data_IF_574225501546
#
_entry.id   IF_574225501546
#
_cell.length_a   1.000
_cell.length_b   1.000
_cell.length_c   1.000
_cell.angle_alpha   90.00
_cell.angle_beta   90.00
_cell.angle_gamma   90.00
#
_symmetry.space_group_name_H-M   'P 1'
#
loop_
_entity.id
_entity.type
_entity.pdbx_description
1 polymer ?
#
# COMPACT_ATOMS: atom_id res chain seq x y z
N UNK A 1 34.08 -15.75 -62.73
CA UNK A 1 33.36 -16.20 -62.52
C UNK A 1 33.58 -16.73 -60.77
N UNK A 2 32.56 -15.22 -60.29
CA UNK A 2 32.27 -15.12 -58.79
C UNK A 2 31.25 -15.12 -58.60
N UNK A 3 30.91 -16.55 -57.70
CA UNK A 3 29.53 -16.87 -57.32
C UNK A 3 29.36 -16.43 -55.58
N UNK A 4 28.57 -15.09 -55.20
CA UNK A 4 28.73 -14.46 -54.00
C UNK A 4 27.89 -15.23 -52.88
N UNK A 5 28.53 -15.68 -52.02
CA UNK A 5 27.61 -16.66 -50.53
C UNK A 5 27.05 -15.40 -50.06
N UNK A 6 25.91 -15.33 -50.52
CA UNK A 6 25.30 -14.31 -49.28
C UNK A 6 25.15 -14.97 -47.81
N UNK A 7 25.67 -14.48 -46.78
CA UNK A 7 25.87 -15.27 -45.04
C UNK A 7 24.70 -14.27 -44.71
N UNK A 8 23.49 -14.82 -44.48
CA UNK A 8 22.00 -14.27 -43.85
C UNK A 8 22.20 -13.99 -42.33
N UNK A 9 23.18 -12.95 -41.89
CA UNK A 9 23.40 -13.20 -40.27
C UNK A 9 22.00 -12.46 -39.93
N UNK A 10 21.01 -13.74 -39.31
CA UNK A 10 19.55 -13.75 -38.66
C UNK A 10 20.29 -13.15 -37.49
N UNK A 11 20.46 -12.01 -36.99
CA UNK A 11 20.39 -11.11 -35.45
C UNK A 11 18.98 -11.35 -35.16
N UNK A 12 18.96 -12.24 -34.08
CA UNK A 12 17.92 -12.99 -33.34
C UNK A 12 18.05 -11.62 -32.22
N UNK A 13 17.44 -10.51 -31.96
CA UNK A 13 17.17 -9.46 -31.48
C UNK A 13 16.20 -10.08 -30.14
N UNK A 14 16.78 -10.86 -29.23
CA UNK A 14 15.90 -11.12 -28.23
C UNK A 14 15.90 -10.16 -27.31
N UNK A 15 14.44 -9.69 -27.26
CA UNK A 15 14.64 -8.37 -26.23
C UNK A 15 15.01 -9.10 -24.54
N UNK A 16 15.95 -8.62 -24.72
CA UNK A 16 16.04 -8.61 -23.02
C UNK A 16 15.32 -7.75 -22.05
N UNK A 17 14.31 -8.01 -22.02
CA UNK A 17 13.71 -7.65 -20.97
C UNK A 17 13.89 -7.70 -19.75
N UNK A 18 14.80 -7.05 -19.15
CA UNK A 18 15.62 -6.65 -17.98
C UNK A 18 14.63 -5.86 -17.14
N UNK A 19 13.53 -6.92 -16.01
CA UNK A 19 12.31 -6.44 -15.75
C UNK A 19 13.08 -6.18 -13.88
N UNK A 20 13.21 -5.06 -13.81
CA UNK A 20 13.84 -4.21 -12.93
C UNK A 20 12.78 -4.80 -11.41
N UNK A 21 13.78 -4.93 -10.39
CA UNK A 21 13.11 -5.66 -9.03
C UNK A 21 11.42 -4.74 -8.51
N UNK A 22 10.80 -4.93 -8.21
CA UNK A 22 9.55 -4.31 -7.65
C UNK A 22 9.63 -3.22 -6.92
N UNK A 23 9.38 -2.11 -7.09
CA UNK A 23 9.10 -1.01 -5.42
C UNK A 23 8.60 -1.45 -4.19
N UNK A 24 9.15 -1.35 -3.45
CA UNK A 24 8.39 -1.84 -1.76
C UNK A 24 7.71 0.19 -1.49
N UNK A 25 6.13 -0.30 -1.46
CA UNK A 25 5.39 0.75 -0.49
C UNK A 25 5.23 0.30 -0.11
N UNK A 26 4.00 1.21 1.27
CA UNK A 26 3.42 0.85 2.02
C UNK A 26 2.05 1.34 2.22
N UNK A 27 1.21 0.66 2.48
CA UNK A 27 -0.53 0.75 3.08
C UNK A 27 -1.25 0.62 3.84
N UNK A 28 -2.24 1.41 4.34
CA UNK A 28 -2.96 0.76 5.44
C UNK A 28 -4.43 1.42 4.61
N UNK A 29 -5.38 0.54 4.53
CA UNK A 29 -6.71 0.88 3.91
C UNK A 29 -7.76 0.40 5.50
N UNK A 30 -7.18 0.56 6.75
CA UNK A 30 -7.80 0.27 7.70
C UNK A 30 -8.72 -1.07 7.62
N UNK A 31 -10.20 -0.87 7.74
CA UNK A 31 -10.71 -2.01 7.72
C UNK A 31 -11.31 -2.83 6.36
N UNK A 32 -11.23 -2.11 5.56
CA UNK A 32 -10.91 -2.98 3.68
C UNK A 32 -9.72 -3.23 4.12
N UNK A 33 -8.78 -3.28 4.42
CA UNK A 33 -7.52 -4.08 4.78
C UNK A 33 -7.04 -5.56 5.26
N UNK A 34 -6.81 -6.20 3.91
CA UNK A 34 -7.13 -8.17 4.32
C UNK A 34 -6.52 -8.42 5.42
N UNK A 35 -7.74 -9.21 6.26
CA UNK A 35 -7.19 -9.91 7.21
C UNK A 35 -6.60 -8.90 8.56
N UNK A 36 -7.23 -7.67 9.00
CA UNK A 36 -7.15 -6.77 9.35
C UNK A 36 -5.60 -6.07 9.54
N UNK A 37 -5.22 -5.36 8.50
CA UNK A 37 -3.28 -5.43 7.92
C UNK A 37 -2.88 -6.26 8.58
N UNK A 38 -2.87 -7.25 8.88
CA UNK A 38 -1.14 -8.20 9.37
C UNK A 38 -0.53 -8.35 8.35
N UNK A 39 0.58 -8.72 9.03
CA UNK A 39 2.32 -8.82 8.40
C UNK A 39 1.84 -9.20 6.71
N UNK A 40 1.75 -8.53 5.68
CA UNK A 40 1.55 -9.38 4.36
C UNK A 40 2.37 -8.79 3.36
N UNK A 41 1.50 -8.70 1.83
CA UNK A 41 1.92 -8.45 0.72
C UNK A 41 1.03 -8.26 -0.17
N UNK A 42 0.47 -7.51 -1.17
CA UNK A 42 -0.49 -7.33 -2.10
C UNK A 42 0.51 -7.37 -3.17
N UNK A 43 -0.33 -7.45 -4.24
CA UNK A 43 0.69 -7.10 -5.40
C UNK A 43 -0.44 -6.76 -6.49
N UNK A 44 -0.10 -6.44 -7.50
CA UNK A 44 -0.56 -6.70 -9.04
C UNK A 44 -0.68 -8.02 -9.63
N UNK A 45 -1.74 -7.86 -10.14
CA UNK A 45 -1.66 -9.98 -10.83
C UNK A 45 -0.73 -10.07 -11.89
N UNK A 46 -0.06 -9.08 -12.63
CA UNK A 46 1.14 -9.08 -13.20
C UNK A 46 2.51 -9.71 -12.51
N UNK A 47 2.51 -9.45 -11.33
CA UNK A 47 3.32 -10.01 -10.80
C UNK A 47 3.62 -11.28 -9.83
N UNK A 48 1.94 -11.41 -10.08
CA UNK A 48 1.54 -13.04 -9.04
C UNK A 48 1.98 -14.02 -10.19
N UNK A 49 2.87 -15.55 -9.80
CA UNK A 49 3.50 -16.28 -10.87
C UNK A 49 4.65 -16.07 -11.59
N UNK A 50 5.37 -14.88 -11.41
CA UNK A 50 6.85 -14.83 -11.93
C UNK A 50 7.72 -14.61 -10.95
N UNK A 51 9.19 -14.77 -11.48
CA UNK A 51 10.16 -14.69 -10.72
C UNK A 51 9.96 -14.07 -9.41
N UNK A 52 9.25 -12.80 -9.35
CA UNK A 52 9.27 -12.06 -8.13
C UNK A 52 8.44 -12.21 -6.84
N UNK A 53 7.20 -13.07 -7.10
CA UNK A 53 6.07 -13.72 -6.30
C UNK A 53 5.59 -15.00 -6.90
N UNK A 54 6.73 -16.15 -6.11
CA UNK A 54 5.33 -17.33 -6.87
C UNK A 54 5.34 -18.10 -5.47
N UNK A 55 5.10 -19.39 -5.52
CA UNK A 55 4.37 -20.59 -4.75
C UNK A 55 5.87 -21.07 -4.37
N UNK A 56 6.21 -21.29 -2.51
CA UNK A 56 7.28 -21.13 -2.19
C UNK A 56 7.72 -22.60 -2.70
N UNK A 57 6.89 -23.51 -3.21
CA UNK A 57 7.16 -25.39 -3.61
C UNK A 57 7.25 -25.04 -5.26
N UNK A 58 7.22 -24.21 -5.65
CA UNK A 58 7.76 -24.17 -6.99
C UNK A 58 9.35 -23.89 -7.45
N UNK A 59 9.61 -24.27 -8.81
CA UNK A 59 11.14 -24.13 -9.26
C UNK A 59 11.01 -23.08 -9.74
N UNK A 60 12.71 -22.69 -9.73
CA UNK A 60 12.95 -20.89 -10.27
C UNK A 60 12.17 -21.05 -11.69
N UNK A 61 12.64 -22.13 -12.36
CA UNK A 61 12.23 -22.15 -13.93
C UNK A 61 11.02 -22.34 -14.48
N UNK A 62 10.06 -22.39 -12.84
CA UNK A 62 8.21 -22.75 -13.73
C UNK A 62 7.79 -22.01 -12.67
N UNK A 63 7.69 -20.68 -11.93
CA UNK A 63 7.39 -19.93 -11.08
C UNK A 63 5.72 -20.24 -11.15
N UNK A 64 4.63 -20.28 -9.81
CA UNK A 64 3.72 -20.93 -9.98
C UNK A 64 2.81 -19.75 -8.94
N UNK A 65 1.76 -19.24 -9.44
CA UNK A 65 1.15 -17.94 -8.97
C UNK A 65 0.76 -18.35 -7.50
N UNK A 66 1.05 -17.43 -6.40
CA UNK A 66 0.34 -17.46 -4.98
C UNK A 66 -1.29 -17.65 -4.98
N UNK A 67 -2.16 -18.54 -4.32
CA UNK A 67 -2.86 -18.55 -3.83
C UNK A 67 -3.36 -17.61 -2.74
N UNK A 68 -4.61 -16.60 -3.11
CA UNK A 68 -5.13 -15.50 -1.89
C UNK A 68 -5.21 -16.27 -0.75
N UNK A 69 -4.25 -15.61 0.61
CA UNK A 69 -4.32 -16.28 1.89
C UNK A 69 -3.70 -17.39 2.19
N UNK A 70 -2.46 -17.33 0.92
CA UNK A 70 -1.19 -18.70 1.69
C UNK A 70 0.08 -17.82 2.02
N UNK A 71 0.89 -18.31 2.28
CA UNK A 71 2.40 -18.19 1.97
C UNK A 71 2.88 -18.30 0.57
N UNK A 72 3.54 -16.83 0.88
CA UNK A 72 3.94 -16.72 -1.42
C UNK A 72 5.55 -16.26 -1.08
N UNK A 73 6.60 -16.51 -1.55
CA UNK A 73 7.98 -16.39 -1.70
C UNK A 73 7.89 -14.93 -2.60
N UNK A 74 8.34 -13.96 -2.09
CA UNK A 74 8.57 -12.35 -3.26
C UNK A 74 10.06 -11.85 -3.02
N UNK A 75 10.57 -11.86 -3.91
CA UNK A 75 12.02 -11.52 -4.00
C UNK A 75 12.51 -10.12 -4.33
N UNK A 76 13.23 -9.06 -3.80
CA UNK A 76 13.31 -7.83 -3.68
C UNK A 76 14.48 -7.15 -4.90
N UNK A 77 15.31 -8.41 -5.14
CA UNK A 77 17.04 -7.87 -6.30
C UNK A 77 15.81 -8.55 -7.94
N UNK A 78 17.07 -8.14 -8.69
CA UNK A 78 16.43 -7.97 -9.94
C UNK A 78 17.04 -9.00 -10.25
N UNK A 79 17.94 -10.12 -9.68
CA UNK A 79 17.83 -11.94 -9.94
C UNK A 79 16.82 -12.37 -9.48
N UNK A 80 16.28 -12.03 -8.73
CA UNK A 80 15.41 -12.46 -7.74
C UNK A 80 16.11 -14.04 -6.65
N UNK A 81 17.01 -13.32 -6.37
CA UNK A 81 17.92 -14.27 -5.89
C UNK A 81 18.02 -13.88 -3.69
N UNK A 82 17.14 -12.92 -3.48
CA UNK A 82 17.27 -12.48 -2.01
C UNK A 82 15.44 -12.49 -1.99
N UNK A 83 15.14 -13.36 -1.14
CA UNK A 83 13.78 -13.94 -0.97
C UNK A 83 13.27 -13.92 0.14
N UNK A 84 12.06 -13.44 0.45
CA UNK A 84 11.47 -14.00 1.89
C UNK A 84 9.69 -14.67 1.52
N UNK A 85 9.46 -15.44 2.74
CA UNK A 85 8.36 -16.08 2.47
C UNK A 85 7.50 -15.05 3.51
N UNK A 86 6.25 -14.59 2.71
CA UNK A 86 5.46 -13.44 3.39
C UNK A 86 3.65 -13.78 3.11
N UNK A 87 2.90 -13.36 3.93
CA UNK A 87 1.39 -13.93 3.41
C UNK A 87 1.06 -13.48 2.12
N UNK A 88 0.32 -13.49 1.37
CA UNK A 88 -0.27 -13.08 0.34
C UNK A 88 -1.62 -12.53 0.72
N UNK A 89 -2.16 -11.50 0.29
CA UNK A 89 -3.61 -11.30 0.12
C UNK A 89 -4.15 -10.90 -0.95
N UNK A 90 -3.68 -11.05 -1.90
CA UNK A 90 -3.76 -10.61 -3.28
C UNK A 90 -3.61 -9.89 -4.33
N UNK A 91 -4.36 -8.92 -5.29
CA UNK A 91 -4.29 -7.78 -6.09
C UNK A 91 -4.23 -6.77 -4.70
N UNK A 92 -2.94 -5.89 -5.58
CA UNK A 92 -2.76 -4.25 -4.85
C UNK A 92 -2.42 -3.36 -6.27
N UNK A 93 -2.76 -2.25 -5.93
CA UNK A 93 -2.96 -1.12 -7.03
C UNK A 93 -2.01 -1.24 -8.18
N UNK A 94 -0.27 -1.41 -7.95
CA UNK A 94 0.53 -0.79 -8.75
C UNK A 94 1.61 -1.66 -9.64
N UNK A 95 1.37 -1.72 -10.92
CA UNK A 95 2.40 -3.13 -11.55
C UNK A 95 3.84 -2.24 -11.50
N UNK A 96 4.43 -3.56 -10.93
CA UNK A 96 6.28 -3.49 -10.28
C UNK A 96 5.98 -3.28 -9.25
N UNK A 97 5.36 -3.37 -8.50
CA UNK A 97 4.63 -3.08 -6.65
C UNK A 97 5.05 -3.86 -5.97
N UNK A 98 5.42 -4.15 -4.39
CA UNK A 98 4.98 -4.82 -3.61
C UNK A 98 4.59 -3.91 -2.44
N UNK A 99 3.16 -3.55 -2.38
CA UNK A 99 2.26 -3.27 -1.59
C UNK A 99 2.30 -4.00 -0.13
N UNK A 100 3.16 -3.11 1.26
CA UNK A 100 3.58 -4.01 1.89
C UNK A 100 2.92 -3.31 3.23
N UNK A 101 2.20 -3.93 4.19
CA UNK A 101 1.48 -3.50 5.33
C UNK A 101 2.66 -2.88 6.65
N UNK A 102 2.19 -1.65 7.43
CA UNK A 102 3.07 -1.69 9.02
C UNK A 102 3.71 -2.42 9.47
N UNK A 103 2.84 -3.48 9.65
CA UNK A 103 3.37 -4.80 10.33
C UNK A 103 4.57 -6.07 9.62
N UNK A 104 3.96 -5.72 8.71
CA UNK A 104 5.53 -6.40 7.84
C UNK A 104 6.47 -5.63 7.53
N UNK A 105 6.22 -4.40 7.83
CA UNK A 105 8.24 -3.63 7.86
C UNK A 105 8.29 -3.77 9.44
N UNK A 106 7.17 -3.66 10.35
CA UNK A 106 8.07 -3.54 12.01
C UNK A 106 8.34 -5.45 12.46
N UNK A 107 7.37 -6.37 11.36
CA UNK A 107 8.13 -7.70 11.47
C UNK A 107 9.53 -7.69 10.65
N UNK A 108 10.16 -7.34 9.75
CA UNK A 108 11.07 -7.74 8.87
C UNK A 108 12.42 -6.85 9.43
N UNK A 109 12.01 -5.26 9.32
CA UNK A 109 13.13 -4.34 9.84
C UNK A 109 13.76 -4.51 11.40
N UNK A 110 13.45 -5.68 12.04
CA UNK A 110 13.57 -5.91 13.38
C UNK A 110 14.82 -6.92 13.45
N UNK A 111 15.05 -7.58 11.94
CA UNK A 111 15.76 -8.61 12.05
C UNK A 111 17.03 -8.82 11.07
N UNK A 112 18.33 -8.91 11.53
CA UNK A 112 19.34 -7.87 11.10
C UNK A 112 19.69 -9.00 9.38
N UNK A 113 19.05 -10.08 9.37
CA UNK A 113 19.27 -10.53 8.23
C UNK A 113 18.06 -10.91 7.34
N UNK A 114 17.93 -9.86 6.46
CA UNK A 114 16.96 -9.44 5.28
C UNK A 114 17.50 -8.84 3.80
N UNK A 115 16.89 -9.38 2.89
CA UNK A 115 16.89 -9.00 1.40
C UNK A 115 17.50 -7.18 1.55
N UNK A 116 18.77 -6.94 0.68
CA UNK A 116 19.28 -5.48 0.68
C UNK A 116 18.61 -4.41 0.40
N UNK A 117 17.60 -4.53 -0.40
CA UNK A 117 16.41 -3.75 -0.93
C UNK A 117 15.79 -3.23 0.58
N UNK A 118 15.11 -4.47 0.63
CA UNK A 118 14.17 -4.56 2.24
C UNK A 118 14.99 -4.10 3.24
N UNK A 119 16.08 -3.89 3.39
CA UNK A 119 17.09 -3.04 4.45
C UNK A 119 17.21 -1.67 4.18
N UNK A 120 17.71 -1.23 3.13
CA UNK A 120 17.76 -0.03 2.21
C UNK A 120 15.87 0.52 2.71
N UNK A 121 15.05 0.43 2.43
CA UNK A 121 13.68 0.74 2.45
C UNK A 121 13.34 0.50 4.19
N UNK A 122 14.30 0.24 5.07
CA UNK A 122 13.43 0.21 6.39
C UNK A 122 14.08 1.12 6.85
N UNK A 123 15.92 1.11 6.09
CA UNK A 123 16.66 2.34 6.74
C UNK A 123 16.03 3.73 6.57
N UNK A 124 15.59 3.93 5.13
CA UNK A 124 15.20 5.27 4.62
C UNK A 124 13.58 5.34 5.65
N UNK A 125 12.74 4.69 6.03
CA UNK A 125 11.32 4.62 6.50
C UNK A 125 11.63 4.83 8.12
N UNK A 126 12.85 4.64 8.39
CA UNK A 126 13.29 5.22 10.09
C UNK A 126 13.94 6.82 9.98
N UNK A 127 14.78 6.92 8.55
CA UNK A 127 15.25 8.54 8.82
C UNK A 127 14.10 9.67 8.79
N UNK A 128 12.97 9.01 7.74
CA UNK A 128 11.53 9.66 7.45
C UNK A 128 10.80 9.93 8.86
N UNK A 129 10.76 8.89 9.03
CA UNK A 129 10.05 9.12 11.01
C UNK A 129 10.75 9.68 11.82
N UNK A 130 12.12 10.13 11.64
CA UNK A 130 12.76 11.45 12.31
C UNK A 130 12.33 12.52 12.15
N UNK A 131 11.18 12.59 11.14
CA UNK A 131 10.60 13.96 10.82
C UNK A 131 9.41 14.27 11.73
N UNK A 132 9.28 13.33 12.27
CA UNK A 132 8.26 13.75 13.45
C UNK A 132 8.69 14.04 14.72
N UNK A 133 9.99 13.98 14.93
CA UNK A 133 10.62 14.10 16.16
C UNK A 133 10.57 15.22 16.47
N UNK A 134 9.66 15.79 17.75
CA UNK A 134 9.37 17.15 18.30
C UNK A 134 7.76 17.59 18.35
N UNK A 135 7.53 16.93 17.15
CA UNK A 135 6.12 17.03 17.09
C UNK A 135 4.96 16.41 17.74
N UNK A 136 3.52 17.13 18.15
CA UNK A 136 2.58 16.27 18.92
C UNK A 136 1.72 15.26 18.37
N UNK A 137 1.85 14.19 18.54
CA UNK A 137 1.39 12.81 18.14
C UNK A 137 -0.88 13.07 18.39
N UNK A 138 -1.21 13.43 17.92
CA UNK A 138 -2.56 13.90 18.12
C UNK A 138 -3.38 12.67 18.22
N UNK A 139 -2.62 11.19 17.51
CA UNK A 139 -3.89 10.61 17.40
C UNK A 139 -3.35 9.81 18.87
N UNK A 140 -2.32 9.83 19.71
CA UNK A 140 -2.19 9.17 20.54
C UNK A 140 -2.07 10.05 22.13
N UNK A 141 -2.60 11.44 21.73
CA UNK A 141 -2.54 12.35 22.72
C UNK A 141 -3.71 13.51 22.46
N UNK A 142 -5.04 13.01 21.96
CA UNK A 142 -5.96 14.20 21.59
C UNK A 142 -6.67 14.59 22.38
N UNK A 143 -6.52 14.57 23.60
CA UNK A 143 -6.41 16.04 25.27
C UNK A 143 -5.80 16.81 24.79
N UNK A 144 -4.10 16.85 23.71
CA UNK A 144 -3.50 17.92 23.88
C UNK A 144 -4.09 18.94 23.24
N UNK A 145 -3.70 20.36 23.21
CA UNK A 145 -4.55 21.78 22.65
C UNK A 145 -4.40 21.59 21.64
N UNK A 146 -3.66 21.22 21.07
CA UNK A 146 -3.18 21.11 19.66
C UNK A 146 -3.90 20.35 18.70
N UNK A 147 -4.62 19.39 19.38
CA UNK A 147 -4.73 18.16 18.69
C UNK A 147 -6.93 18.12 18.98
N UNK A 148 -7.33 18.96 20.28
CA UNK A 148 -8.50 18.86 20.30
C UNK A 148 -9.60 18.83 19.32
N UNK A 149 -9.58 19.86 18.41
CA UNK A 149 -10.09 20.33 17.81
C UNK A 149 -10.04 19.68 16.15
N UNK A 150 -8.72 18.67 16.32
CA UNK A 150 -8.26 18.19 14.83
C UNK A 150 -8.95 16.16 14.89
N UNK A 151 -8.89 16.44 16.21
CA UNK A 151 -9.40 14.61 16.74
C UNK A 151 -10.60 14.79 16.53
N UNK A 152 -11.56 15.64 17.40
CA UNK A 152 -12.92 15.72 17.15
C UNK A 152 -13.56 15.52 15.86
N UNK A 153 -12.93 16.65 15.09
CA UNK A 153 -13.19 16.56 13.15
C UNK A 153 -13.06 15.11 12.65
N UNK A 154 -12.26 14.17 12.81
CA UNK A 154 -11.74 12.87 12.32
C UNK A 154 -12.45 11.89 13.41
N UNK A 155 -13.12 12.04 14.39
CA UNK A 155 -14.09 11.40 14.80
C UNK A 155 -15.73 11.24 14.47
N UNK A 156 -16.09 12.62 13.99
CA UNK A 156 -17.24 12.85 13.72
C UNK A 156 -17.32 12.45 12.22
N UNK A 157 -16.26 12.67 11.22
CA UNK A 157 -15.41 12.35 10.16
C UNK A 157 -16.01 11.07 9.96
N UNK A 158 -15.73 9.76 10.57
CA UNK A 158 -15.59 8.81 11.20
C UNK A 158 -17.08 8.09 11.54
N UNK A 159 -17.48 8.78 12.40
CA UNK A 159 -18.96 8.61 12.69
C UNK A 159 -20.31 8.96 11.84
N UNK A 160 -20.20 9.87 11.00
CA UNK A 160 -20.74 9.71 9.72
C UNK A 160 -21.09 9.14 8.57
N UNK A 161 -19.60 8.69 8.95
CA UNK A 161 -19.78 8.09 7.60
C UNK A 161 -19.60 6.57 7.49
N UNK A 162 -19.43 5.69 8.80
CA UNK A 162 -19.55 4.71 9.09
C UNK A 162 -20.51 3.79 9.10
N UNK A 163 -21.78 4.29 9.41
CA UNK A 163 -23.26 3.81 9.51
C UNK A 163 -23.28 3.18 7.46
N UNK A 164 -22.86 4.28 6.78
CA UNK A 164 -22.62 4.31 5.13
C UNK A 164 -22.09 3.13 4.56
N UNK A 165 -20.82 2.75 5.81
CA UNK A 165 -19.99 1.90 4.94
C UNK A 165 -20.23 0.18 5.44
N UNK A 166 -20.66 0.07 6.58
CA UNK A 166 -21.16 -0.91 7.26
C UNK A 166 -22.69 -1.47 6.39
N UNK A 167 -23.43 -0.51 6.13
CA UNK A 167 -24.90 -0.84 4.69
C UNK A 167 -24.24 -1.51 3.70
N UNK A 168 -23.23 -0.79 3.10
CA UNK A 168 -22.15 -1.14 1.94
C UNK A 168 -21.85 -2.57 1.78
N UNK A 169 -21.54 -2.81 2.99
CA UNK A 169 -20.53 -4.20 3.30
C UNK A 169 -21.75 -5.18 3.27
N UNK A 170 -22.84 -5.19 3.77
CA UNK A 170 -24.05 -5.87 4.46
C UNK A 170 -24.73 -6.09 3.40
N UNK A 171 -24.74 -4.91 2.03
CA UNK A 171 -26.14 -5.50 0.95
C UNK A 171 -25.35 -5.44 0.09
N UNK A 172 -23.82 -5.76 -0.28
CA UNK A 172 -22.52 -5.49 -1.19
C UNK A 172 -22.26 -3.88 -1.87
N UNK A 173 -21.67 -3.31 -2.44
CA UNK A 173 -21.30 -2.13 -2.61
C UNK A 173 -22.24 -2.07 -4.24
N UNK A 174 -22.37 -3.31 -5.23
CA UNK A 174 -23.60 -2.89 -6.53
C UNK A 174 -24.33 -3.22 -6.22
N UNK A 175 -24.73 -3.48 -4.81
CA UNK A 175 -26.73 -3.39 -4.22
C UNK A 175 -26.72 -1.80 -3.51
N UNK A 176 -25.55 -1.21 -2.96
CA UNK A 176 -25.95 -0.17 -2.37
C UNK A 176 -25.57 0.82 -3.05
N UNK A 177 -24.80 0.88 -4.29
CA UNK A 177 -24.67 1.53 -5.18
C UNK A 177 -26.16 2.05 -6.60
N UNK A 178 -26.99 1.03 -6.58
CA UNK A 178 -27.55 1.31 -7.39
C UNK A 178 -28.89 2.58 -7.23
N UNK A 179 -29.19 2.99 -5.95
CA UNK A 179 -29.88 4.26 -5.87
C UNK A 179 -29.02 5.07 -5.46
N UNK A 180 -28.20 5.57 -5.32
CA UNK A 180 -27.47 6.19 -4.64
C UNK A 180 -27.03 7.15 -5.74
N UNK A 181 -26.64 9.01 -5.54
CA UNK A 181 -26.01 9.87 -5.84
C UNK A 181 -24.17 9.28 -6.27
N UNK A 182 -23.52 10.18 -7.13
CA UNK A 182 -21.73 9.25 -7.18
C UNK A 182 -21.02 9.88 -5.87
N UNK A 183 -21.84 11.14 -5.52
CA UNK A 183 -21.02 11.62 -4.34
C UNK A 183 -21.14 10.57 -2.64
N UNK A 184 -22.50 9.74 -2.65
CA UNK A 184 -22.80 8.58 -1.82
C UNK A 184 -21.91 7.42 -1.91
N UNK A 185 -22.13 6.76 -3.36
CA UNK A 185 -21.31 5.78 -4.15
C UNK A 185 -20.27 5.56 -3.68
N UNK A 186 -20.10 3.75 -3.72
CA UNK A 186 -18.36 3.62 -3.17
C UNK A 186 -18.04 2.47 -3.99
N UNK A 187 -16.75 2.26 -3.83
CA UNK A 187 -16.07 1.87 -4.58
C UNK A 187 -14.97 0.78 -3.86
N UNK A 188 -14.48 -0.65 -4.53
CA UNK A 188 -13.65 -1.23 -3.81
C UNK A 188 -13.90 -1.90 -2.45
N UNK A 189 -14.46 -2.85 -2.24
CA UNK A 189 -15.21 -3.24 -0.68
C UNK A 189 -15.75 -1.99 -0.05
N UNK A 190 -16.52 -0.93 -0.66
CA UNK A 190 -17.01 0.19 -0.11
C UNK A 190 -16.30 0.59 0.73
N UNK A 191 -14.89 0.68 0.58
CA UNK A 191 -13.79 1.59 1.20
C UNK A 191 -13.89 2.94 0.39
N UNK A 192 -13.81 3.26 -0.79
CA UNK A 192 -13.10 4.36 -1.34
C UNK A 192 -14.44 5.20 -1.72
N UNK A 193 -14.29 6.12 -2.13
CA UNK A 193 -15.10 6.79 -2.88
C UNK A 193 -15.44 6.27 -4.46
N UNK A 194 -16.28 6.69 -4.99
CA UNK A 194 -17.22 5.99 -6.49
C UNK A 194 -16.46 7.28 -7.59
N UNK A 195 -16.42 8.76 -7.14
CA UNK A 195 -15.92 9.12 -8.36
C UNK A 195 -14.21 9.61 -8.14
N UNK A 196 -13.49 9.65 -9.08
CA UNK A 196 -11.68 10.37 -8.64
C UNK A 196 -11.60 11.54 -8.37
N UNK A 197 -12.05 11.97 -6.88
CA UNK A 197 -12.18 13.18 -6.82
C UNK A 197 -10.75 13.45 -5.74
N UNK A 198 -10.04 12.81 -5.47
CA UNK A 198 -8.72 12.76 -5.12
C UNK A 198 -7.60 14.06 -5.91
N UNK A 199 -6.17 14.08 -5.34
CA UNK A 199 -5.58 14.96 -5.94
C UNK A 199 -4.59 14.55 -7.62
N UNK A 200 -4.29 15.07 -8.64
CA UNK A 200 -3.71 14.38 -9.36
C UNK A 200 -2.68 13.93 -9.13
N UNK A 201 -2.36 13.26 -9.84
CA UNK A 201 -0.93 12.07 -9.36
C UNK A 201 0.00 12.54 -10.50
N UNK A 202 1.50 12.44 -10.24
CA UNK A 202 2.80 12.84 -11.58
C UNK A 202 2.35 12.51 -13.07
N UNK A 203 1.20 11.91 -13.12
CA UNK A 203 0.71 12.12 -14.62
C UNK A 203 -0.55 12.33 -14.83
N UNK A 204 -1.06 12.83 -14.02
CA UNK A 204 -2.37 13.94 -14.28
C UNK A 204 -3.59 13.11 -13.92
N UNK A 205 -3.61 11.87 -13.40
CA UNK A 205 -4.45 11.15 -13.35
C UNK A 205 -4.76 10.64 -11.15
N UNK A 206 -6.66 11.33 -11.29
CA UNK A 206 -7.00 11.49 -10.03
C UNK A 206 -7.38 10.06 -9.37
N UNK A 207 -7.14 9.86 -8.03
CA UNK A 207 -7.37 8.56 -7.34
C UNK A 207 -8.77 8.64 -6.75
N UNK A 208 -9.31 7.66 -6.43
CA UNK A 208 -10.50 8.02 -5.35
C UNK A 208 -10.02 7.47 -3.83
N UNK A 209 -10.39 8.97 -3.08
CA UNK A 209 -9.98 8.82 -1.33
C UNK A 209 -10.29 7.37 -1.25
N UNK A 210 -9.89 6.89 0.15
CA UNK A 210 -10.44 6.58 0.75
C UNK A 210 -11.75 7.59 1.65
N UNK A 211 -12.62 6.48 2.25
CA UNK A 211 -13.39 7.10 3.16
C UNK A 211 -13.67 6.96 4.45
N UNK A 212 -13.56 7.92 5.52
CA UNK A 212 -13.63 7.93 7.21
C UNK A 212 -13.93 6.77 7.25
N UNK A 213 -15.36 6.04 7.40
CA UNK A 213 -15.83 5.03 8.20
C UNK A 213 -15.02 3.36 6.95
N UNK A 214 -13.94 3.76 6.48
CA UNK A 214 -12.98 2.93 6.45
C UNK A 214 -12.42 2.27 7.14
N UNK A 215 -11.36 3.15 7.79
CA UNK A 215 -10.86 3.59 9.33
C UNK A 215 -11.00 2.30 10.48
N UNK A 216 -10.01 1.89 11.21
CA UNK A 216 -10.67 0.84 12.06
C UNK A 216 -11.22 2.34 13.30
N UNK A 217 -11.32 1.84 14.25
CA UNK A 217 -11.48 2.99 15.52
C UNK A 217 -10.02 3.22 15.81
N UNK A 218 -9.72 4.48 16.30
CA UNK A 218 -8.62 5.04 16.99
C UNK A 218 -8.07 5.43 15.53
N UNK A 219 -8.28 5.24 14.63
CA UNK A 219 -7.25 5.56 13.32
C UNK A 219 -8.23 6.15 12.04
N UNK A 220 -7.55 7.21 11.48
CA UNK A 220 -8.30 8.12 11.01
C UNK A 220 -7.72 8.38 9.64
N UNK A 221 -8.69 8.62 8.78
CA UNK A 221 -8.26 8.61 7.23
C UNK A 221 -7.23 10.15 6.67
N UNK A 222 -6.03 10.06 6.34
CA UNK A 222 -4.97 11.07 5.82
C UNK A 222 -5.57 12.31 5.13
N UNK A 223 -5.05 13.02 5.46
CA UNK A 223 -5.36 14.90 4.30
C UNK A 223 -6.02 14.34 2.97
N UNK A 224 -4.82 13.63 1.89
CA UNK A 224 -5.57 13.24 0.89
C UNK A 224 -5.93 11.66 0.36
N UNK A 225 -6.89 11.16 1.54
CA UNK A 225 -7.51 9.88 1.34
C UNK A 225 -7.09 8.85 0.58
N UNK A 226 -5.67 8.64 1.34
CA UNK A 226 -4.50 7.89 0.86
C UNK A 226 -4.79 6.19 1.53
N UNK A 227 -4.58 6.49 2.78
CA UNK A 227 -4.19 5.49 3.83
C UNK A 227 -4.81 5.97 5.62
N UNK A 228 -4.87 5.37 6.09
CA UNK A 228 -5.85 4.76 7.47
C UNK A 228 -4.14 5.65 8.14
N UNK A 229 -4.47 6.52 9.15
CA UNK A 229 -3.22 7.35 10.05
C UNK A 229 -3.30 6.71 11.31
N UNK A 230 -2.49 5.99 12.39
CA UNK A 230 -2.66 5.39 13.40
C UNK A 230 -2.02 5.69 14.69
N UNK A 231 -1.18 6.74 14.66
CA UNK A 231 -0.18 7.72 15.77
C UNK A 231 0.87 6.37 15.58
N UNK A 232 1.06 5.32 15.02
CA UNK A 232 2.39 5.09 14.94
C UNK A 232 3.55 5.91 14.33
N UNK A 233 4.50 6.49 14.88
CA UNK A 233 5.15 7.42 14.05
C UNK A 233 5.85 6.72 12.88
N UNK A 234 6.28 5.49 12.98
CA UNK A 234 6.96 4.46 11.79
C UNK A 234 6.18 4.48 10.66
N UNK A 235 4.76 3.99 10.65
CA UNK A 235 3.76 3.90 9.62
C UNK A 235 3.40 5.44 8.48
N UNK A 236 2.97 6.60 9.86
CA UNK A 236 2.59 7.66 9.36
C UNK A 236 3.47 8.72 8.81
N UNK A 237 4.66 8.48 9.25
CA UNK A 237 5.84 9.02 8.55
C UNK A 237 5.75 8.70 6.95
N UNK A 238 6.10 7.45 6.64
CA UNK A 238 5.85 6.80 5.62
C UNK A 238 4.68 7.19 4.78
N UNK A 239 3.62 7.55 5.31
CA UNK A 239 2.75 8.02 4.34
C UNK A 239 3.38 9.53 4.31
N UNK A 240 3.54 9.99 4.49
CA UNK A 240 4.23 11.44 4.46
C UNK A 240 3.28 12.42 4.67
N UNK A 241 2.91 13.26 3.99
CA UNK A 241 1.63 14.46 3.42
C UNK A 241 0.52 13.86 4.18
N UNK A 242 0.01 12.60 4.10
CA UNK A 242 -1.29 12.10 4.71
C UNK A 242 -1.11 12.42 6.00
N UNK A 243 -0.27 11.85 6.87
CA UNK A 243 -0.45 11.50 8.31
C UNK A 243 0.16 12.76 8.96
N UNK A 244 1.20 13.55 8.34
CA UNK A 244 1.65 14.27 9.10
C UNK A 244 0.79 15.39 9.84
N UNK A 245 -0.24 15.30 8.79
CA UNK A 245 -1.60 16.38 9.59
C UNK A 245 -1.72 16.44 10.95
N UNK A 246 -1.87 14.67 11.87
CA UNK A 246 -2.24 14.47 12.61
C UNK A 246 -0.63 15.21 13.49
N UNK A 247 0.47 15.49 13.01
CA UNK A 247 1.69 15.79 13.91
C UNK A 247 1.98 17.35 13.52
N UNK A 248 0.98 18.22 14.35
CA UNK A 248 1.47 19.89 14.33
C UNK A 248 2.55 19.75 15.64
N UNK A 249 3.48 20.63 14.86
CA UNK A 249 4.51 21.57 15.53
C UNK A 249 4.31 22.00 16.41
N UNK A 250 4.35 21.96 18.17
CA UNK A 250 4.95 22.86 19.07
C UNK A 250 5.81 23.44 18.63
N UNK A 251 4.57 24.95 18.82
CA UNK A 251 5.10 26.61 18.75
C UNK A 251 5.77 26.58 19.89
N UNK A 252 7.07 26.59 19.48
CA UNK A 252 7.99 27.46 21.18
C UNK A 252 7.24 28.69 21.09
N UNK A 253 7.25 28.69 22.37
CA UNK A 253 6.78 30.14 23.24
C UNK A 253 8.10 30.13 23.08
#
# INVERSE_FOLDING_TARGET
MLSKVLFFVLLIITPFSLTAAPKLTIYDDGRSCPANCDAHVVVHRSLNGTKFVHSPDSGDGNPVACKMNTACEICFDDNATECLITQYRGSGPGKNTFDLTPAFYQEWCAKDEIPGALKSKCLALQQIERKLDGRVNCIKEPDNTLCVALIAAAEQAQALDAPKYEQCLQVSQETYNSDKQNADKRQHHCAYEFESNGGPNSRGLRWKRLLPGACRQGTYVGRDGLDCCSGVAFADAAFGSECIHFYPKMSLR
#
